data_IF_095068443000
#
_entry.id   IF_095068443000
#
_cell.length_a   1.000
_cell.length_b   1.000
_cell.length_c   1.000
_cell.angle_alpha   90.00
_cell.angle_beta   90.00
_cell.angle_gamma   90.00
#
_symmetry.space_group_name_H-M   'P 1'
#
loop_
_entity.id
_entity.type
_entity.pdbx_description
1 polymer ?
#
# COMPACT_ATOMS: atom_id res chain seq x y z
N UNK A 1 10.38 -9.61 7.25
CA UNK A 1 9.81 -8.50 6.83
C UNK A 1 8.16 -8.07 6.02
N UNK A 2 8.72 -8.43 4.36
CA UNK A 2 7.62 -8.55 3.24
C UNK A 2 6.61 -8.93 3.91
N UNK A 3 5.89 -9.41 5.39
CA UNK A 3 4.55 -9.93 5.81
C UNK A 3 4.12 -8.50 5.87
N UNK A 4 4.85 -7.82 7.04
CA UNK A 4 3.76 -6.27 7.14
C UNK A 4 3.25 -5.10 5.74
N UNK A 5 4.02 -5.17 4.84
CA UNK A 5 3.67 -4.97 3.76
C UNK A 5 2.85 -5.67 2.74
N UNK A 6 2.78 -7.10 2.81
CA UNK A 6 1.52 -7.75 1.86
C UNK A 6 0.88 -7.41 3.27
N UNK A 7 0.48 -7.93 4.47
CA UNK A 7 -0.66 -7.63 5.76
C UNK A 7 -1.61 -5.82 5.60
N UNK A 8 -1.01 -4.88 5.06
CA UNK A 8 -1.07 -3.24 4.28
C UNK A 8 -1.83 -3.68 3.38
N UNK A 9 -1.46 -4.02 2.05
CA UNK A 9 -1.81 -4.42 0.72
C UNK A 9 -3.12 -5.00 0.55
N UNK A 10 -3.13 -6.27 1.02
CA UNK A 10 -4.15 -6.81 1.13
C UNK A 10 -4.86 -6.24 2.49
N UNK A 11 -4.99 -5.01 2.83
CA UNK A 11 -5.93 -4.32 3.94
C UNK A 11 -6.78 -5.61 4.85
N UNK A 12 -5.14 -6.73 5.47
CA UNK A 12 -6.05 -7.76 6.22
C UNK A 12 -6.50 -6.59 7.74
N UNK A 13 -5.91 -5.35 7.69
CA UNK A 13 -6.73 -4.72 9.07
C UNK A 13 -7.96 -4.14 9.15
N UNK A 14 -8.64 -4.38 7.45
CA UNK A 14 -10.13 -3.80 7.60
C UNK A 14 -10.81 -4.99 8.07
N UNK A 15 -10.08 -6.10 7.46
CA UNK A 15 -10.75 -7.59 7.18
C UNK A 15 -11.25 -7.80 9.60
N UNK A 16 -9.41 -7.84 9.74
CA UNK A 16 -9.62 -8.38 11.47
C UNK A 16 -10.47 -7.47 12.14
N UNK A 17 -11.33 -6.37 12.25
CA UNK A 17 -12.72 -5.37 12.47
C UNK A 17 -13.82 -6.25 11.77
N UNK A 18 -14.28 -6.41 10.82
CA UNK A 18 -15.02 -7.19 9.92
C UNK A 18 -15.26 -8.44 10.79
N UNK A 19 -13.96 -9.92 10.54
CA UNK A 19 -13.89 -10.90 11.16
C UNK A 19 -14.59 -10.53 12.92
N UNK A 20 -14.43 -9.46 13.60
CA UNK A 20 -14.36 -9.78 15.22
C UNK A 20 -15.96 -9.08 15.30
N UNK A 21 -16.70 -8.78 14.51
CA UNK A 21 -18.14 -8.07 13.91
C UNK A 21 -19.11 -9.38 13.46
N UNK A 22 -18.19 -10.19 12.82
CA UNK A 22 -19.04 -11.66 12.60
C UNK A 22 -19.61 -10.69 10.75
N UNK A 23 -19.17 -9.94 10.47
CA UNK A 23 -19.62 -9.03 9.10
C UNK A 23 -18.50 -9.92 7.98
N UNK A 24 -19.23 -10.46 6.88
CA UNK A 24 -18.58 -10.95 5.89
C UNK A 24 -18.89 -9.82 5.00
N UNK A 25 -17.53 -8.61 4.63
CA UNK A 25 -17.73 -7.61 3.43
C UNK A 25 -16.59 -8.07 2.34
N UNK A 26 -16.71 -7.89 1.20
CA UNK A 26 -16.10 -8.55 0.37
C UNK A 26 -15.00 -6.74 -0.20
N UNK A 27 -14.12 -6.72 0.04
CA UNK A 27 -13.06 -5.59 -0.25
C UNK A 27 -12.00 -6.05 -1.56
N UNK A 28 -12.48 -5.03 -2.68
CA UNK A 28 -11.48 -4.90 -3.83
C UNK A 28 -10.35 -4.84 -3.75
N UNK A 29 -9.46 -5.98 -4.24
CA UNK A 29 -8.15 -6.08 -4.26
C UNK A 29 -7.72 -5.01 -5.07
N UNK A 30 -6.45 -4.75 -4.30
CA UNK A 30 -5.94 -3.26 -4.94
C UNK A 30 -4.65 -3.88 -6.00
N UNK A 31 -4.63 -3.03 -7.31
CA UNK A 31 -3.30 -3.63 -8.01
C UNK A 31 -1.97 -2.58 -7.25
N UNK A 32 -0.84 -3.76 -7.60
CA UNK A 32 0.54 -3.94 -6.94
C UNK A 32 1.22 -2.51 -7.41
N UNK A 33 1.01 -2.12 -8.60
CA UNK A 33 0.94 -0.75 -9.67
C UNK A 33 0.81 0.22 -8.78
N UNK A 34 -0.50 0.23 -7.70
CA UNK A 34 -1.12 1.43 -7.32
C UNK A 34 -0.77 1.50 -5.34
N UNK A 35 0.55 0.22 -5.33
CA UNK A 35 0.84 0.48 -3.98
C UNK A 35 2.77 0.56 -4.05
N UNK A 36 2.84 2.20 -3.82
CA UNK A 36 4.32 2.71 -4.01
C UNK A 36 4.59 2.50 -2.53
N UNK A 37 5.98 1.92 -2.10
CA UNK A 37 6.56 1.79 -1.29
C UNK A 37 8.06 2.88 -1.10
N UNK A 38 7.87 3.54 0.21
CA UNK A 38 9.05 4.28 0.00
C UNK A 38 10.04 3.72 1.28
N UNK A 39 11.28 3.65 0.74
CA UNK A 39 12.40 3.26 2.05
C UNK A 39 12.86 3.89 2.21
N UNK A 40 12.99 4.79 3.34
CA UNK A 40 14.31 5.35 3.74
C UNK A 40 15.54 5.12 4.53
N UNK A 41 16.35 5.36 3.92
CA UNK A 41 17.83 4.51 4.54
C UNK A 41 18.31 3.32 3.93
N UNK A 42 18.98 3.84 2.72
CA UNK A 42 19.42 2.33 2.28
C UNK A 42 20.80 1.94 2.32
N UNK A 43 20.77 1.69 3.94
CA UNK A 43 21.73 1.39 4.49
C UNK A 43 21.90 -0.35 3.99
N UNK A 44 22.89 -1.18 5.03
CA UNK A 44 22.81 -2.79 4.40
C UNK A 44 21.36 -3.51 4.90
N UNK A 45 20.49 -3.08 5.45
CA UNK A 45 18.73 -3.29 5.72
C UNK A 45 17.86 -3.01 4.71
N UNK A 46 18.24 -1.66 4.72
CA UNK A 46 17.70 -0.90 3.89
C UNK A 46 17.52 -1.37 2.47
N UNK A 47 18.91 -1.50 1.70
CA UNK A 47 18.53 -1.81 0.64
C UNK A 47 18.42 -3.48 0.12
N UNK A 48 18.48 -4.34 1.28
CA UNK A 48 17.90 -5.95 1.07
C UNK A 48 16.03 -5.36 1.19
N UNK A 49 15.89 -4.67 1.94
CA UNK A 49 13.98 -4.80 1.96
C UNK A 49 13.66 -4.20 0.41
N UNK A 50 14.11 -3.49 0.11
CA UNK A 50 14.00 -2.41 -0.94
C UNK A 50 13.89 -3.73 -1.95
N UNK A 51 15.39 -4.17 -2.38
CA UNK A 51 15.50 -5.36 -3.30
C UNK A 51 14.42 -6.76 -3.20
N UNK A 52 14.20 -6.62 -2.13
CA UNK A 52 13.20 -8.09 -1.92
C UNK A 52 11.73 -7.45 -2.14
N UNK A 53 11.32 -6.49 -1.81
CA UNK A 53 9.89 -5.83 -2.24
C UNK A 53 9.71 -5.31 -4.28
N UNK A 54 11.03 -5.04 -4.47
CA UNK A 54 11.13 -4.72 -6.07
C UNK A 54 11.13 -6.15 -6.85
N UNK A 55 11.34 -7.45 -5.92
CA UNK A 55 10.92 -9.16 -6.60
C UNK A 55 9.88 -9.48 -6.29
N UNK A 56 8.48 -8.75 -4.99
CA UNK A 56 7.48 -8.63 -5.37
C UNK A 56 6.41 -7.64 -6.43
N UNK A 57 7.52 -7.12 -6.99
CA UNK A 57 6.80 -5.75 -8.11
C UNK A 57 6.14 -5.19 -7.14
N UNK A 58 6.54 -4.53 -6.57
CA UNK A 58 6.03 -3.61 -6.19
C UNK A 58 7.04 -1.71 -6.64
N UNK A 59 6.16 -0.77 -7.16
CA UNK A 59 6.95 0.33 -7.04
C UNK A 59 7.60 0.81 -6.11
N UNK A 60 8.72 0.35 -5.80
CA UNK A 60 9.92 0.42 -4.54
C UNK A 60 10.45 1.97 -4.86
N UNK A 61 10.76 3.36 -4.13
CA UNK A 61 11.46 4.29 -4.00
C UNK A 61 12.27 4.29 -2.84
N UNK A 62 13.35 4.60 -2.90
CA UNK A 62 14.82 4.51 -1.54
C UNK A 62 15.01 5.86 -1.57
N UNK A 63 15.70 6.38 -0.36
CA UNK A 63 15.92 7.82 0.16
C UNK A 63 17.24 7.06 0.93
N UNK A 64 18.41 8.35 0.28
CA UNK A 64 19.69 8.17 1.67
C UNK A 64 20.60 9.16 1.20
N UNK A 65 21.27 9.58 2.25
CA UNK A 65 21.84 10.70 2.17
C UNK A 65 23.04 10.70 1.49
N UNK A 66 23.76 8.92 1.48
CA UNK A 66 24.52 9.16 0.41
C UNK A 66 24.41 8.62 -1.14
N UNK A 67 25.21 8.56 -1.92
CA UNK A 67 24.53 8.01 -3.14
C UNK A 67 24.54 6.82 -3.49
N UNK A 68 23.21 5.80 -3.55
CA UNK A 68 23.30 4.82 -3.71
C UNK A 68 22.39 3.93 -5.20
N UNK A 69 22.50 2.84 -5.55
CA UNK A 69 21.82 2.43 -6.82
C UNK A 69 21.65 1.43 -6.52
N UNK A 70 20.52 0.84 -6.70
CA UNK A 70 19.53 -0.15 -6.76
C UNK A 70 19.42 -0.63 -8.39
N UNK A 71 19.59 -1.68 -8.41
CA UNK A 71 18.37 -2.17 -9.71
C UNK A 71 17.21 -2.27 -9.21
N UNK A 72 16.46 -1.47 -10.35
CA UNK A 72 14.95 -1.80 -10.37
C UNK A 72 14.28 -0.71 -9.15
N UNK A 73 14.86 -0.21 -8.29
CA UNK A 73 14.24 1.00 -7.43
C UNK A 73 14.73 2.10 -7.65
N UNK A 74 13.76 2.94 -7.87
CA UNK A 74 14.21 4.61 -7.63
C UNK A 74 14.74 5.34 -6.78
N UNK A 75 16.26 5.36 -6.73
CA UNK A 75 16.99 6.03 -5.74
C UNK A 75 17.15 7.91 -5.79
N UNK A 76 16.76 8.14 -4.36
CA UNK A 76 16.52 9.52 -4.38
C UNK A 76 17.61 10.39 -3.43
N UNK A 77 18.77 11.23 -3.31
CA UNK A 77 19.73 11.55 -2.77
C UNK A 77 19.32 12.68 -2.03
N UNK A 78 20.05 12.75 -0.57
CA UNK A 78 20.10 14.26 0.17
C UNK A 78 18.93 14.69 0.50
N UNK A 79 19.25 15.73 0.88
CA UNK A 79 17.99 16.53 2.06
C UNK A 79 16.91 17.32 0.69
N UNK A 80 17.70 17.29 -0.69
CA UNK A 80 17.41 18.11 -1.34
C UNK A 80 16.03 17.44 -2.66
N UNK A 81 16.03 16.16 -2.49
CA UNK A 81 15.04 15.09 -2.82
C UNK A 81 14.39 14.79 -2.10
N UNK A 82 14.28 14.87 -0.65
CA UNK A 82 13.59 14.58 0.27
C UNK A 82 12.28 14.43 0.24
N UNK A 83 11.33 16.07 -0.79
CA UNK A 83 10.02 15.76 -1.17
C UNK A 83 9.98 15.34 -2.05
N UNK A 84 10.41 14.97 -3.01
CA UNK A 84 9.94 14.53 -4.36
C UNK A 84 10.09 12.95 -4.17
N UNK A 85 10.92 12.38 -2.98
CA UNK A 85 11.31 11.07 -2.60
C UNK A 85 9.30 10.92 -1.80
N UNK A 86 8.88 11.79 -0.95
CA UNK A 86 7.76 11.57 -0.40
C UNK A 86 6.56 11.80 -1.24
N UNK A 87 6.53 12.78 -1.62
CA UNK A 87 5.32 12.26 -3.22
C UNK A 87 5.44 11.32 -4.25
N UNK A 88 7.03 10.85 -4.02
CA UNK A 88 6.37 9.42 -5.11
C UNK A 88 6.31 8.55 -4.31
N UNK A 89 6.03 8.45 -3.16
CA UNK A 89 6.09 7.56 -2.67
C UNK A 89 4.15 7.32 -1.51
N UNK A 90 3.91 8.56 -1.40
CA UNK A 90 2.84 9.02 -1.08
C UNK A 90 1.35 9.44 -1.85
N UNK A 91 1.54 9.40 -3.47
CA UNK A 91 0.96 9.95 -3.96
C UNK A 91 -0.50 8.80 -4.44
N UNK A 92 0.46 6.85 -4.53
CA UNK A 92 -0.61 6.29 -4.32
C UNK A 92 -1.58 5.85 -3.00
N UNK A 93 -1.11 6.30 -1.96
CA UNK A 93 -2.11 5.77 -0.96
C UNK A 93 -3.64 6.39 -1.13
N UNK A 94 -4.27 7.69 -2.08
CA UNK A 94 -5.20 8.12 -2.02
C UNK A 94 -6.05 7.86 -3.20
N UNK A 95 -6.28 6.53 -3.73
CA UNK A 95 -6.90 6.71 -4.92
C UNK A 95 -8.49 5.32 -4.53
N UNK A 96 -8.37 5.17 -3.06
CA UNK A 96 -9.36 4.57 -3.11
C UNK A 96 -10.46 5.80 -2.42
N UNK A 97 -11.31 5.94 -3.67
CA UNK A 97 -12.11 5.64 -3.44
C UNK A 97 -13.46 6.32 -3.16
N UNK A 98 -13.68 7.80 -3.67
CA UNK A 98 -14.65 8.61 -2.91
C UNK A 98 -16.27 7.67 -4.12
N UNK A 99 -16.87 6.45 -3.78
CA UNK A 99 -17.99 5.88 -4.60
C UNK A 99 -18.49 5.01 -3.38
N UNK A 100 -19.34 5.34 -2.53
CA UNK A 100 -20.16 4.75 -1.92
C UNK A 100 -21.11 5.78 -0.82
N UNK A 101 -21.95 6.68 -1.28
CA UNK A 101 -23.24 6.43 -1.71
C UNK A 101 -23.73 6.44 -0.32
N UNK A 102 -24.52 7.09 0.42
CA UNK A 102 -25.81 7.57 0.77
C UNK A 102 -26.47 6.78 0.21
N UNK A 103 -27.31 5.37 0.86
CA UNK A 103 -28.75 5.28 0.70
C UNK A 103 -29.47 4.59 2.17
N UNK A 104 -29.78 5.23 3.11
CA UNK A 104 -30.57 4.08 4.17
C UNK A 104 -31.14 3.33 3.70
N UNK A 105 -31.59 1.96 4.23
CA UNK A 105 -32.82 1.03 4.87
C UNK A 105 -34.14 1.37 3.66
N UNK A 106 -33.97 -0.03 3.09
CA UNK A 106 -35.38 -0.53 3.20
C UNK A 106 -35.23 -2.41 3.17
N UNK A 107 -35.47 -2.95 4.55
CA UNK A 107 -36.14 -3.77 4.49
C UNK A 107 -37.71 -4.54 4.51
N UNK A 108 -38.32 -5.59 3.30
CA UNK A 108 -39.38 -5.79 3.20
C UNK A 108 -39.63 -6.69 1.91
N UNK A 109 -39.82 -7.92 2.16
CA UNK A 109 -40.32 -8.82 2.34
C UNK A 109 -41.09 -9.59 1.49
N UNK A 110 -40.92 -11.16 1.43
CA UNK A 110 -41.81 -12.30 0.88
C UNK A 110 -41.84 -11.98 -0.43
N UNK A 111 -42.10 -13.31 -1.82
CA UNK A 111 -42.52 -14.88 -1.35
C UNK A 111 -42.10 -15.30 -2.52
N UNK A 112 -41.74 -16.70 -2.59
CA UNK A 112 -42.13 -17.98 -3.14
C UNK A 112 -42.91 -18.03 -4.03
N UNK A 113 -42.90 -18.20 -4.73
CA UNK A 113 -44.14 -19.02 -5.90
C UNK A 113 -42.88 -19.16 -7.35
#
# INVERSE_FOLDING_TARGET
MCQAVIRYFRDLNAYAGDIRAGHWTYYKPRQRSDFSVGVMGLGVLGARVAQALQQFEFPVSGWSRSPKALHGVRTFMGAAQLPDFLASSLSSAQKSTTVWWSRPSQAKSRRFA
#
